data_IF_419974862363
#
_entry.id   IF_419974862363
#
_cell.length_a   1.000
_cell.length_b   1.000
_cell.length_c   1.000
_cell.angle_alpha   90.00
_cell.angle_beta   90.00
_cell.angle_gamma   90.00
#
_symmetry.space_group_name_H-M   'P 1'
#
loop_
_entity.id
_entity.type
_entity.pdbx_description
1 polymer ?
#
# COMPACT_ATOMS: atom_id res chain seq x y z
N UNK A 1 -21.67 -10.53 6.43
CA UNK A 1 -21.01 -10.45 7.03
C UNK A 1 -19.97 -9.69 5.73
N UNK A 2 -19.62 -8.90 5.67
CA UNK A 2 -18.77 -8.25 4.32
C UNK A 2 -17.13 -8.06 5.15
N UNK A 3 -16.75 -8.71 4.35
CA UNK A 3 -14.92 -8.33 4.22
C UNK A 3 -14.10 -7.86 3.49
N UNK A 4 -13.06 -7.05 3.47
CA UNK A 4 -12.18 -5.70 2.45
C UNK A 4 -10.78 -6.43 2.77
N UNK A 5 -10.81 -7.01 1.64
CA UNK A 5 -9.28 -7.07 1.61
C UNK A 5 -8.31 -5.95 0.77
N UNK A 6 -7.19 -5.33 0.69
CA UNK A 6 -6.25 -4.80 0.36
C UNK A 6 -5.25 -5.44 -0.61
N UNK A 7 -5.02 -5.52 -1.86
CA UNK A 7 -3.43 -6.14 -2.52
C UNK A 7 -3.05 -5.17 -3.33
N UNK A 8 -1.61 -4.95 -3.10
CA UNK A 8 -0.72 -3.87 -3.58
C UNK A 8 0.41 -4.72 -4.20
N UNK A 9 0.31 -4.55 -5.43
CA UNK A 9 1.26 -4.87 -6.24
C UNK A 9 2.59 -4.48 -6.37
N UNK A 10 3.79 -5.01 -6.90
CA UNK A 10 4.78 -4.51 -7.20
C UNK A 10 4.39 -3.58 -8.03
N UNK A 11 5.60 -2.49 -8.26
CA UNK A 11 6.01 -1.63 -9.58
C UNK A 11 6.09 -1.95 -10.60
N UNK A 12 6.01 -1.61 -11.66
CA UNK A 12 6.17 -2.35 -13.08
C UNK A 12 7.76 -1.93 -12.97
N UNK A 13 8.07 -2.34 -14.48
CA UNK A 13 9.19 -1.82 -14.94
C UNK A 13 9.39 -0.32 -15.31
N UNK A 14 8.28 -0.10 -16.21
CA UNK A 14 8.20 1.54 -16.85
C UNK A 14 8.17 2.30 -15.79
N UNK A 15 7.04 1.78 -14.18
CA UNK A 15 6.94 2.95 -13.17
C UNK A 15 8.36 3.29 -12.67
N UNK A 16 9.28 1.68 -12.32
CA UNK A 16 10.41 2.05 -12.08
C UNK A 16 11.10 3.10 -12.70
N UNK A 17 11.19 3.23 -14.53
CA UNK A 17 11.96 3.70 -15.19
C UNK A 17 11.68 5.35 -15.33
N UNK A 18 10.47 5.55 -14.78
CA UNK A 18 9.64 6.60 -14.49
C UNK A 18 10.33 7.39 -13.73
N UNK A 19 10.86 6.82 -12.50
CA UNK A 19 11.01 7.84 -11.64
C UNK A 19 10.01 7.81 -10.23
N UNK A 20 9.20 6.87 -10.89
CA UNK A 20 7.79 6.88 -9.82
C UNK A 20 8.05 5.89 -8.95
N UNK A 21 7.67 6.54 -7.37
CA UNK A 21 7.34 5.71 -6.19
C UNK A 21 6.59 5.16 -5.57
N UNK A 22 6.67 3.85 -4.85
CA UNK A 22 5.32 3.92 -3.52
C UNK A 22 4.62 4.60 -2.80
N UNK A 23 3.58 5.17 -2.72
CA UNK A 23 3.46 5.86 -2.02
C UNK A 23 2.45 5.31 -0.75
N UNK A 24 2.33 4.33 -0.80
CA UNK A 24 1.83 3.25 0.06
C UNK A 24 2.60 2.77 0.76
N UNK A 25 2.10 2.53 2.14
CA UNK A 25 2.96 2.12 3.49
C UNK A 25 2.52 1.04 3.83
N UNK A 26 2.85 -0.26 4.26
CA UNK A 26 3.15 -1.21 4.77
C UNK A 26 2.97 -2.06 6.27
N UNK A 27 4.04 -0.57 7.04
CA UNK A 27 4.54 -0.70 8.10
C UNK A 27 3.48 -1.94 9.13
N UNK A 28 2.13 -1.65 8.76
CA UNK A 28 1.10 -2.23 10.14
C UNK A 28 -0.10 -2.76 9.31
N UNK A 29 0.66 -3.09 8.12
CA UNK A 29 0.18 -3.90 7.17
C UNK A 29 -0.69 -5.57 8.22
N UNK A 30 0.12 -5.93 8.60
CA UNK A 30 -0.28 -7.15 9.59
C UNK A 30 -1.14 -6.95 10.57
N UNK A 31 -1.48 -5.78 10.90
CA UNK A 31 -2.46 -5.25 11.83
C UNK A 31 -4.30 -4.71 10.56
N UNK A 32 -4.06 -5.03 9.85
CA UNK A 32 -5.16 -4.80 8.65
C UNK A 32 -4.62 -3.57 8.03
N UNK A 33 -3.71 -2.53 8.33
CA UNK A 33 -3.63 -1.14 8.45
C UNK A 33 -2.77 -1.05 6.89
N UNK A 34 -3.45 0.18 5.93
CA UNK A 34 -2.53 0.44 4.65
C UNK A 34 -2.74 2.19 5.11
N UNK A 35 -1.29 2.68 4.99
CA UNK A 35 -0.72 3.69 4.91
C UNK A 35 -0.90 4.49 3.51
N UNK A 36 -1.31 5.95 3.25
CA UNK A 36 -1.06 6.15 1.94
C UNK A 36 -0.59 7.97 2.55
N UNK A 37 1.02 7.92 1.83
CA UNK A 37 1.59 9.38 1.66
C UNK A 37 1.03 10.23 0.74
N UNK A 38 0.06 11.15 1.43
CA UNK A 38 -0.01 12.40 -0.26
C UNK A 38 1.27 12.85 -0.03
N UNK A 39 1.57 13.00 -1.40
CA UNK A 39 2.49 14.24 -1.37
C UNK A 39 2.79 15.38 -1.79
N UNK A 40 3.63 16.42 -1.22
CA UNK A 40 3.32 17.70 -0.91
C UNK A 40 3.07 18.29 0.57
N UNK A 41 2.78 17.86 1.05
CA UNK A 41 2.31 18.07 2.64
C UNK A 41 2.81 17.08 4.25
N UNK A 42 3.34 16.28 3.71
CA UNK A 42 3.57 15.18 4.78
C UNK A 42 2.43 14.75 5.29
N UNK A 43 1.67 14.71 5.10
CA UNK A 43 -0.07 13.84 5.78
C UNK A 43 0.32 12.44 5.10
N UNK A 44 -0.16 11.63 6.34
CA UNK A 44 -0.37 9.93 6.08
C UNK A 44 -1.34 9.68 6.48
N UNK A 45 -2.30 9.09 5.23
CA UNK A 45 -3.79 8.74 5.55
C UNK A 45 -3.69 7.11 5.68
N UNK A 46 -4.58 6.74 6.86
CA UNK A 46 -4.28 5.38 7.29
C UNK A 46 -5.87 4.58 7.06
N UNK A 47 -5.92 3.72 6.12
CA UNK A 47 -7.36 2.70 5.94
C UNK A 47 -7.43 1.32 6.87
N UNK A 48 -8.25 1.11 7.29
CA UNK A 48 -8.22 -0.20 8.12
C UNK A 48 -9.10 -1.21 7.18
N UNK A 49 -8.87 -2.74 7.08
CA UNK A 49 -8.95 -3.66 6.24
C UNK A 49 -9.12 -5.07 7.13
N UNK A 50 -9.90 -6.31 6.74
CA UNK A 50 -9.69 -7.46 7.19
C UNK A 50 -8.70 -7.74 6.97
N UNK A 51 -7.74 -7.73 5.71
CA UNK A 51 -6.06 -8.08 5.78
C UNK A 51 -5.49 -6.84 4.59
N UNK A 52 -4.57 -6.76 4.59
CA UNK A 52 -3.39 -6.05 3.66
C UNK A 52 -2.40 -6.77 3.13
N UNK A 53 -2.69 -7.70 2.14
CA UNK A 53 -1.40 -8.17 1.19
C UNK A 53 -0.38 -7.27 0.55
N UNK A 54 0.97 -7.08 0.85
CA UNK A 54 2.40 -6.32 0.48
C UNK A 54 2.66 -6.61 -0.90
N UNK A 55 3.26 -5.85 -1.61
CA UNK A 55 4.08 -6.38 -2.67
C UNK A 55 5.24 -7.42 -2.43
N UNK A 56 5.53 -8.14 -1.40
CA UNK A 56 6.36 -9.34 -1.06
C UNK A 56 5.82 -10.40 -0.85
N UNK A 57 4.34 -10.12 -0.31
CA UNK A 57 3.78 -11.42 -0.17
C UNK A 57 3.52 -12.65 -1.29
N UNK A 58 4.66 -12.81 -2.22
CA UNK A 58 4.45 -13.56 -3.22
C UNK A 58 3.07 -14.40 -4.14
N UNK A 59 1.84 -12.53 -4.12
CA UNK A 59 1.09 -13.03 -4.72
C UNK A 59 0.75 -13.47 -5.81
#
# INVERSE_FOLDING_TARGET
NIRVFCRCRPLSKEEISSGSVMVADFEAAKEGELGINTGGGGTKKTFKFDRVYTPKDDQ
#
